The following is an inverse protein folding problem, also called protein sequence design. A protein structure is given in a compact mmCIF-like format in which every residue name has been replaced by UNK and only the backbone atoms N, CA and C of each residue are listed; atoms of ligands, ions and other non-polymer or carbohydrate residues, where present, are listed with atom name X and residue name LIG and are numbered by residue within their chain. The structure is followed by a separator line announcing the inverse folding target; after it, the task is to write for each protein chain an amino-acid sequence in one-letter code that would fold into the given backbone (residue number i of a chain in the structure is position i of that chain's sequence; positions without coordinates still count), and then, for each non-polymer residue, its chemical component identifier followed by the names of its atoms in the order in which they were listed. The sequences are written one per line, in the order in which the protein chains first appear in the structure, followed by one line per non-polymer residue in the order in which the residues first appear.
data_IF_905726901527
#
_entry.id   IF_905726901527
#
_cell.length_a   1.000
_cell.length_b   1.000
_cell.length_c   1.000
_cell.angle_alpha   90.00
_cell.angle_beta   90.00
_cell.angle_gamma   90.00
#
_symmetry.space_group_name_H-M   'P 1'
#
loop_
_entity.id
_entity.type
_entity.pdbx_description
1 polymer ?
#
# COMPACT_ATOMS: atom_id res chain seq x y z
N UNK A 1 59.31 -6.57 6.01
CA UNK A 1 59.59 -7.03 6.92
C UNK A 1 59.18 -7.04 8.19
N UNK A 2 58.67 -8.29 8.94
CA UNK A 2 58.25 -9.17 8.69
C UNK A 2 57.02 -9.93 9.41
N UNK A 3 57.10 -11.86 9.06
CA UNK A 3 56.19 -12.41 8.85
C UNK A 3 55.61 -12.97 9.72
N UNK A 4 54.28 -13.04 9.99
CA UNK A 4 53.85 -14.29 10.91
C UNK A 4 53.34 -15.65 10.19
N UNK A 5 54.04 -16.78 10.56
CA UNK A 5 54.00 -17.85 10.07
C UNK A 5 53.61 -19.06 10.89
N UNK A 6 52.54 -19.59 11.00
CA UNK A 6 51.97 -21.11 11.15
C UNK A 6 52.98 -21.92 11.91
N UNK A 7 51.61 -22.69 13.03
CA UNK A 7 52.40 -24.15 13.46
C UNK A 7 51.26 -24.70 14.59
N UNK A 8 51.21 -26.11 14.45
CA UNK A 8 50.09 -27.17 14.21
C UNK A 8 49.14 -27.76 14.46
N UNK A 9 48.92 -28.96 13.62
CA UNK A 9 48.93 -30.48 14.60
C UNK A 9 47.41 -30.54 15.40
N UNK A 10 46.71 -31.27 15.04
CA UNK A 10 46.52 -32.85 13.98
C UNK A 10 45.94 -34.06 14.09
N UNK A 11 45.79 -34.96 13.07
CA UNK A 11 44.84 -36.10 12.51
C UNK A 11 43.81 -36.20 13.67
N UNK A 12 42.79 -36.95 12.06
CA UNK A 12 41.91 -38.25 12.15
C UNK A 12 40.95 -37.98 11.10
N UNK A 13 40.71 -38.56 9.89
CA UNK A 13 39.78 -39.90 9.98
C UNK A 13 38.59 -39.89 10.46
N UNK A 14 37.70 -39.60 9.45
CA UNK A 14 36.77 -41.11 8.97
C UNK A 14 35.84 -40.18 7.64
N UNK A 15 35.44 -40.85 6.53
CA UNK A 15 34.40 -41.29 6.08
C UNK A 15 32.98 -40.77 5.97
N UNK A 16 32.04 -39.57 5.40
CA UNK A 16 31.04 -40.48 4.61
C UNK A 16 30.99 -39.52 3.06
N UNK A 17 30.97 -39.92 2.21
CA UNK A 17 30.22 -39.14 0.69
C UNK A 17 29.33 -39.74 0.70
N UNK A 18 28.37 -38.22 1.04
CA UNK A 18 26.72 -37.75 0.87
C UNK A 18 26.48 -37.76 -0.11
N UNK A 19 25.52 -38.39 -1.06
CA UNK A 19 25.85 -38.44 -2.34
C UNK A 19 24.67 -36.82 -2.75
N UNK A 20 25.14 -35.87 -3.39
CA UNK A 20 24.55 -35.18 -3.82
C UNK A 20 23.01 -35.16 -5.04
N UNK A 21 22.25 -34.99 -4.15
CA UNK A 21 20.70 -35.23 -4.69
C UNK A 21 20.85 -34.27 -5.10
N UNK A 22 20.72 -33.48 -6.52
CA UNK A 22 20.28 -32.66 -7.72
C UNK A 22 18.84 -32.67 -7.43
N UNK A 23 18.09 -31.77 -5.86
CA UNK A 23 16.88 -31.70 -6.26
C UNK A 23 16.66 -30.32 -7.24
N UNK A 24 16.29 -30.84 -8.77
CA UNK A 24 15.66 -30.27 -9.53
C UNK A 24 14.32 -29.85 -8.80
N UNK A 25 14.04 -28.51 -8.25
CA UNK A 25 12.95 -27.81 -7.99
C UNK A 25 11.92 -27.71 -9.22
N UNK A 26 10.65 -28.56 -9.28
CA UNK A 26 9.81 -28.35 -10.45
C UNK A 26 9.33 -26.31 -10.34
N UNK A 27 9.90 -25.67 -11.23
CA UNK A 27 8.89 -24.11 -11.31
C UNK A 27 7.21 -24.88 -11.00
N UNK A 28 7.15 -24.25 -9.79
CA UNK A 28 5.91 -24.25 -9.69
C UNK A 28 5.23 -23.02 -10.19
N UNK A 29 4.62 -23.33 -11.54
CA UNK A 29 3.66 -22.67 -12.08
C UNK A 29 2.59 -22.07 -11.50
N UNK A 30 2.79 -20.66 -10.66
CA UNK A 30 1.19 -20.48 -10.09
C UNK A 30 0.10 -20.02 -10.88
N UNK A 31 -1.07 -21.44 -10.17
CA UNK A 31 -2.26 -21.53 -11.00
C UNK A 31 -2.98 -20.36 -10.28
N UNK A 32 -3.19 -19.54 -11.16
CA UNK A 32 -4.56 -18.22 -10.64
C UNK A 32 -5.74 -19.52 -10.40
N UNK A 33 -5.93 -19.97 -9.45
CA UNK A 33 -7.26 -20.46 -8.77
C UNK A 33 -8.00 -19.29 -8.46
N UNK A 34 -9.15 -18.91 -9.51
CA UNK A 34 -10.19 -18.12 -9.29
C UNK A 34 -11.11 -18.64 -7.90
N UNK A 35 -10.93 -18.09 -6.98
CA UNK A 35 -11.40 -18.07 -5.49
C UNK A 35 -12.80 -17.98 -5.58
N UNK A 36 -13.53 -19.38 -5.84
CA UNK A 36 -14.95 -19.49 -5.51
C UNK A 36 -15.51 -18.14 -4.43
N UNK A 37 -16.00 -17.38 -4.60
CA UNK A 37 -16.47 -16.81 -3.49
C UNK A 37 -18.20 -16.81 -3.53
N UNK A 38 -18.69 -17.40 -2.41
CA UNK A 38 -20.00 -17.90 -1.78
C UNK A 38 -20.76 -16.14 -2.23
N UNK A 39 -22.07 -16.90 -2.93
CA UNK A 39 -22.67 -15.23 -3.69
C UNK A 39 -23.08 -13.99 -2.67
N UNK A 40 -22.79 -14.47 -1.75
CA UNK A 40 -23.34 -13.50 -0.35
C UNK A 40 -22.73 -12.16 -0.21
N UNK A 41 -21.57 -12.86 -0.44
CA UNK A 41 -19.86 -11.75 0.02
C UNK A 41 -19.57 -10.66 -0.85
N UNK A 42 -20.04 -9.86 -0.38
CA UNK A 42 -19.68 -8.58 -1.47
C UNK A 42 -17.84 -8.58 -2.64
N UNK A 43 -17.98 -8.63 -3.36
CA UNK A 43 -16.71 -9.21 -4.03
C UNK A 43 -16.16 -7.74 -4.86
N UNK A 44 -15.63 -7.52 -4.20
CA UNK A 44 -14.40 -6.23 -4.61
C UNK A 44 -13.44 -6.19 -5.61
N UNK A 45 -13.51 -5.45 -6.54
CA UNK A 45 -12.49 -5.25 -7.84
C UNK A 45 -11.35 -4.64 -7.08
N UNK A 46 -10.76 -5.79 -6.93
CA UNK A 46 -8.81 -5.49 -6.65
C UNK A 46 -8.15 -4.64 -7.68
N UNK A 47 -8.67 -4.60 -9.19
CA UNK A 47 -7.97 -3.43 -9.89
C UNK A 47 -8.69 -2.28 -9.85
N UNK A 48 -9.67 -1.87 -9.11
CA UNK A 48 -9.86 -0.80 -8.79
C UNK A 48 -9.03 -0.79 -7.55
N UNK A 49 -9.02 -1.31 -6.75
CA UNK A 49 -8.22 -1.20 -5.54
C UNK A 49 -6.81 -0.87 -5.66
N UNK A 50 -6.34 -1.95 -6.67
CA UNK A 50 -4.67 -1.01 -7.29
C UNK A 50 -4.53 -0.26 -7.40
N UNK A 51 -5.82 0.44 -8.72
CA UNK A 51 -5.57 1.70 -9.00
C UNK A 51 -5.67 3.13 -8.05
N UNK A 52 -6.82 2.83 -7.19
CA UNK A 52 -6.72 3.54 -6.66
C UNK A 52 -5.22 3.82 -5.51
N UNK A 53 -4.73 2.61 -4.85
CA UNK A 53 -3.74 2.68 -4.11
C UNK A 53 -2.74 3.39 -4.52
N UNK A 54 -2.20 3.17 -5.95
CA UNK A 54 -1.55 3.66 -6.73
C UNK A 54 -1.73 5.39 -6.36
N UNK A 55 -2.92 5.44 -6.89
CA UNK A 55 -3.12 7.57 -6.98
C UNK A 55 -2.87 7.44 -5.42
N UNK A 56 -3.41 7.14 -4.32
CA UNK A 56 -3.00 7.18 -3.26
C UNK A 56 -1.90 7.80 -2.93
N UNK A 57 -1.09 6.82 -2.97
CA UNK A 57 0.69 6.81 -3.15
C UNK A 57 1.21 8.23 -3.89
N UNK A 58 0.99 7.98 -4.95
CA UNK A 58 0.88 9.39 -5.89
C UNK A 58 0.96 10.45 -5.44
N UNK A 59 -0.44 10.63 -4.78
CA UNK A 59 -1.67 11.78 -4.39
C UNK A 59 -0.24 12.15 -2.91
N UNK A 60 0.08 11.14 -1.87
CA UNK A 60 0.74 11.84 -0.59
C UNK A 60 2.90 12.04 -1.40
N UNK A 61 2.98 11.27 -2.16
CA UNK A 61 4.13 12.03 -2.94
C UNK A 61 4.37 13.59 -3.15
N UNK A 62 3.01 13.68 -3.69
CA UNK A 62 3.21 15.52 -4.69
C UNK A 62 2.65 16.28 -3.63
N UNK A 63 1.88 16.01 -1.98
CA UNK A 63 1.54 16.59 -0.78
C UNK A 63 1.99 16.26 0.00
N UNK A 64 3.44 15.82 0.85
CA UNK A 64 3.24 15.31 1.61
C UNK A 64 3.85 16.09 3.21
N UNK A 65 3.48 17.44 2.63
CA UNK A 65 2.98 18.18 4.08
C UNK A 65 1.62 18.12 4.80
N UNK A 66 0.57 17.95 3.54
CA UNK A 66 -0.94 18.09 3.73
C UNK A 66 -1.43 16.68 4.50
N UNK A 67 -0.82 15.48 3.39
CA UNK A 67 -1.29 14.09 3.49
C UNK A 67 -0.80 14.10 4.90
N UNK A 68 -1.67 12.69 6.03
CA UNK A 68 -0.92 12.09 6.86
C UNK A 68 -0.81 10.69 6.31
N UNK A 69 -2.16 10.23 6.27
CA UNK A 69 -2.02 9.31 5.90
C UNK A 69 -3.09 8.67 4.46
N UNK A 70 -2.80 7.53 4.09
CA UNK A 70 -3.70 7.12 3.05
C UNK A 70 -4.15 5.71 3.48
N UNK A 71 -5.65 5.76 3.49
CA UNK A 71 -6.07 4.43 3.56
C UNK A 71 -7.31 3.94 2.86
N UNK A 72 -8.02 2.67 3.05
CA UNK A 72 -9.16 1.98 2.22
C UNK A 72 -10.26 2.28 3.45
N UNK A 73 -11.54 2.76 3.26
CA UNK A 73 -12.66 2.45 3.82
C UNK A 73 -13.66 1.25 3.37
N UNK A 74 -13.97 0.21 4.75
CA UNK A 74 -14.45 -1.10 4.19
C UNK A 74 -14.75 -1.36 2.84
N UNK A 75 -13.82 -1.82 1.71
CA UNK A 75 -14.23 -1.60 0.44
C UNK A 75 -13.32 -1.61 -0.46
N UNK A 76 -13.38 -0.17 -1.58
CA UNK A 76 -12.72 -0.26 -2.18
C UNK A 76 -12.91 1.62 -2.56
N UNK A 77 -13.19 2.04 -1.52
CA UNK A 77 -13.03 4.24 -1.62
C UNK A 77 -11.76 4.14 -1.04
N UNK A 78 -11.01 4.79 -1.28
CA UNK A 78 -9.96 5.56 -1.25
C UNK A 78 -10.04 7.13 -0.02
N UNK A 79 -9.48 6.76 1.04
CA UNK A 79 -9.73 8.22 2.02
C UNK A 79 -8.17 8.57 2.28
N UNK A 80 -8.02 9.91 2.17
CA UNK A 80 -7.03 10.81 2.44
C UNK A 80 -7.06 11.55 3.89
N UNK A 81 -6.39 11.16 4.60
CA UNK A 81 -6.18 11.97 6.51
C UNK A 81 -5.65 13.11 5.98
N UNK A 82 -5.75 14.57 5.86
CA UNK A 82 -4.90 16.02 5.80
C UNK A 82 -5.55 16.69 6.70
N UNK A 83 -4.03 17.27 6.77
CA UNK A 83 -4.41 18.38 8.23
C UNK A 83 -5.21 19.42 7.80
N UNK A 84 -5.58 20.25 8.80
CA UNK A 84 -6.58 21.25 8.49
C UNK A 84 -6.19 22.60 8.00
N UNK A 85 -5.08 23.13 8.23
CA UNK A 85 -3.98 23.76 7.41
C UNK A 85 -4.15 24.11 5.64
N UNK A 86 -4.17 22.88 5.62
CA UNK A 86 -3.82 21.66 3.66
C UNK A 86 -5.03 21.68 3.25
N UNK A 87 -6.67 22.15 3.57
CA UNK A 87 -7.75 21.90 2.96
C UNK A 87 -7.58 22.75 1.33
N UNK A 88 -7.54 23.90 1.65
CA UNK A 88 -7.53 24.63 -0.20
C UNK A 88 -6.46 23.88 -1.14
N UNK A 89 -5.39 23.58 -0.41
CA UNK A 89 -4.42 23.71 -1.13
C UNK A 89 -4.13 21.82 -2.14
N UNK A 90 -5.00 21.28 -1.04
CA UNK A 90 -5.28 19.55 -1.60
C UNK A 90 -6.54 19.74 -2.46
N UNK A 91 -7.39 20.34 -2.37
CA UNK A 91 -9.11 20.83 -2.80
C UNK A 91 -8.45 21.51 -4.67
N UNK A 92 -7.22 22.29 -4.17
CA UNK A 92 -6.43 22.69 -5.57
C UNK A 92 -6.03 21.32 -6.17
N UNK A 93 -5.30 20.64 -5.53
CA UNK A 93 -4.71 19.66 -6.50
C UNK A 93 -5.94 18.63 -7.16
N UNK A 94 -6.40 18.32 -6.61
CA UNK A 94 -7.31 17.19 -7.15
C UNK A 94 -8.46 17.73 -7.89
N UNK A 95 -8.31 19.39 -8.01
CA UNK A 95 -8.78 19.87 -9.21
C UNK A 95 -8.60 20.03 -10.14
N UNK A 96 -7.35 20.32 -9.96
CA UNK A 96 -6.17 20.65 -11.01
C UNK A 96 -5.39 19.61 -12.08
N UNK A 97 -4.75 18.23 -11.34
CA UNK A 97 -4.12 17.51 -11.78
C UNK A 97 -4.72 16.85 -12.96
N UNK A 98 -3.54 16.88 -13.32
CA UNK A 98 -4.37 15.61 -14.73
C UNK A 98 -4.50 14.36 -15.15
N UNK A 99 -4.02 13.58 -12.94
CA UNK A 99 -4.21 12.55 -12.51
C UNK A 99 -5.49 12.68 -11.84
N UNK A 100 -5.92 13.49 -11.22
CA UNK A 100 -6.77 13.54 -10.51
C UNK A 100 -7.83 15.26 -10.81
N UNK A 101 -8.91 14.35 -11.32
CA UNK A 101 -9.63 15.31 -12.04
C UNK A 101 -11.42 15.47 -11.36
N UNK A 102 -11.09 15.09 -9.84
CA UNK A 102 -12.22 14.98 -9.25
C UNK A 102 -12.72 16.92 -9.23
N UNK A 103 -13.56 16.87 -10.21
CA UNK A 103 -14.60 18.23 -10.44
C UNK A 103 -15.77 18.37 -9.70
N UNK A 104 -16.19 17.31 -9.26
CA UNK A 104 -17.65 17.00 -8.62
C UNK A 104 -17.34 16.80 -7.21
N UNK A 105 -17.57 17.39 -6.48
CA UNK A 105 -18.02 17.64 -4.70
C UNK A 105 -19.31 17.36 -5.10
N UNK A 106 -19.26 16.21 -3.91
CA UNK A 106 -20.82 15.32 -4.16
C UNK A 106 -21.52 16.05 -3.23
N UNK A 107 -20.73 15.77 -1.33
CA UNK A 107 -21.05 16.43 -0.28
C UNK A 107 -20.23 16.66 0.65
N UNK A 108 -20.53 17.55 2.07
CA UNK A 108 -19.23 18.36 3.23
C UNK A 108 -20.22 17.02 3.71
N UNK A 109 -19.93 16.64 5.15
CA UNK A 109 -20.17 16.00 6.07
C UNK A 109 -19.08 16.49 7.36
N UNK A 110 -20.32 16.15 8.35
CA UNK A 110 -19.23 16.94 9.71
C UNK A 110 -19.68 15.56 10.87
N UNK A 111 -18.65 15.05 11.35
CA UNK A 111 -18.87 14.33 12.14
C UNK A 111 -18.59 14.64 13.44
N UNK A 112 -19.45 14.38 14.68
CA UNK A 112 -18.57 14.74 16.02
C UNK A 112 -18.43 14.11 17.10
N UNK A 113 -16.79 14.32 17.64
CA UNK A 113 -16.49 12.82 18.72
C UNK A 113 -16.53 13.86 19.79
N UNK A 114 -17.09 13.97 20.92
CA UNK A 114 -17.03 14.71 21.65
C UNK A 114 -15.69 13.98 22.38
N UNK A 115 -15.05 12.89 22.88
CA UNK A 115 -14.46 12.82 23.18
C UNK A 115 -12.85 12.59 22.68
N UNK A 116 -12.59 13.45 21.77
CA UNK A 116 -11.25 13.90 20.77
C UNK A 116 -10.60 15.10 21.06
N UNK A 117 -9.79 15.25 21.24
CA UNK A 117 -9.33 17.06 21.24
C UNK A 117 -9.70 17.86 20.41
N UNK A 118 -10.04 17.11 19.28
CA UNK A 118 -10.14 17.67 17.47
C UNK A 118 -11.34 17.10 17.55
N UNK A 119 -12.74 17.83 18.27
CA UNK A 119 -14.05 17.07 18.31
C UNK A 119 -14.95 17.04 16.70
N UNK A 120 -14.62 18.33 15.57
CA UNK A 120 -15.28 17.98 14.92
C UNK A 120 -14.28 17.35 13.66
N UNK A 121 -14.75 16.25 12.91
CA UNK A 121 -13.71 15.90 11.41
C UNK A 121 -15.12 16.38 10.09
N UNK A 122 -13.98 16.63 9.60
CA UNK A 122 -15.15 17.26 8.51
C UNK A 122 -14.41 16.25 6.99
N UNK A 123 -15.72 15.99 6.46
CA UNK A 123 -15.29 14.77 5.50
C UNK A 123 -15.98 15.29 3.91
N UNK A 124 -15.23 15.55 2.74
CA UNK A 124 -15.31 15.88 1.88
C UNK A 124 -15.36 14.94 0.84
N UNK A 125 -16.52 14.53 0.44
CA UNK A 125 -16.52 13.45 -0.38
C UNK A 125 -16.69 13.90 -2.05
N UNK A 126 -15.42 13.45 -3.03
CA UNK A 126 -15.84 13.81 -4.13
C UNK A 126 -15.66 12.81 -5.44
N UNK A 127 -16.14 13.00 -6.59
CA UNK A 127 -16.22 12.17 -7.46
C UNK A 127 -15.54 12.39 -8.93
N UNK A 128 -14.87 11.47 -9.09
CA UNK A 128 -14.17 11.59 -10.77
C UNK A 128 -14.79 11.86 -11.44
N UNK A 129 -14.92 13.42 -12.04
CA UNK A 129 -16.04 13.17 -13.58
C UNK A 129 -15.18 12.29 -14.63
N UNK A 130 -16.20 11.21 -14.90
CA UNK A 130 -15.49 10.54 -16.05
C UNK A 130 -15.62 11.39 -17.77
N UNK A 131 -14.36 11.45 -17.81
CA UNK A 131 -13.99 11.05 -19.28
C UNK A 131 -13.20 10.13 -19.55
#
# INVERSE_FOLDING_TARGET
MLPVVVRPFARGLQRTIAAASFSTTPVQQAETKEKKIDPTILKLDEKKRTRLANFGRYAAECLPKFIQQVQFAAGDELELLIHPSGVIPVLTFLKGNHSAQFTNLTFVCGVDVPTRKNRFEVISHFFPSNK
#
